data_IF_586974216366
#
_entry.id   IF_586974216366
#
_cell.length_a   1.000
_cell.length_b   1.000
_cell.length_c   1.000
_cell.angle_alpha   90.00
_cell.angle_beta   90.00
_cell.angle_gamma   90.00
#
_symmetry.space_group_name_H-M   'P 1'
#
loop_
_entity.id
_entity.type
_entity.pdbx_description
1 polymer ?
#
# COMPACT_ATOMS: atom_id res chain seq x y z
N UNK A 1 -17.99 -44.67 16.03
CA UNK A 1 -16.90 -44.92 15.85
C UNK A 1 -16.70 -45.91 14.79
N UNK A 2 -17.62 -47.10 15.11
CA UNK A 2 -17.48 -48.22 14.21
C UNK A 2 -17.46 -47.76 12.88
N UNK A 3 -18.27 -46.65 12.43
CA UNK A 3 -18.74 -46.70 10.98
C UNK A 3 -17.72 -46.12 10.26
N UNK A 4 -17.41 -45.17 10.88
CA UNK A 4 -16.09 -44.69 10.17
C UNK A 4 -14.91 -44.98 9.74
N UNK A 5 -14.18 -46.23 11.34
CA UNK A 5 -13.10 -47.25 10.86
C UNK A 5 -13.42 -48.06 9.58
N UNK A 6 -14.63 -48.55 9.43
CA UNK A 6 -14.97 -49.50 8.00
C UNK A 6 -15.09 -48.54 6.72
N UNK A 7 -15.23 -47.33 6.94
CA UNK A 7 -15.06 -46.13 5.55
C UNK A 7 -13.86 -45.99 5.27
N UNK A 8 -12.62 -45.84 6.72
CA UNK A 8 -11.59 -45.61 6.29
C UNK A 8 -10.97 -46.50 5.90
N UNK A 9 -11.42 -48.32 6.46
CA UNK A 9 -10.93 -49.21 5.92
C UNK A 9 -11.36 -49.64 4.16
N UNK A 10 -12.73 -49.18 3.58
CA UNK A 10 -13.05 -49.07 2.49
C UNK A 10 -12.24 -48.06 1.53
N UNK A 11 -11.39 -46.89 2.32
CA UNK A 11 -11.21 -45.99 1.31
C UNK A 11 -9.28 -46.55 1.43
N UNK A 12 -8.54 -47.48 2.14
CA UNK A 12 -7.30 -48.13 2.17
C UNK A 12 -7.59 -48.78 1.20
N UNK A 13 -8.82 -49.64 0.87
CA UNK A 13 -8.88 -51.09 -0.12
C UNK A 13 -8.89 -50.38 -1.23
N UNK A 14 -9.53 -49.49 -1.40
CA UNK A 14 -9.84 -48.34 -2.82
C UNK A 14 -8.52 -47.78 -3.25
N UNK A 15 -8.03 -47.41 -2.81
CA UNK A 15 -6.58 -46.71 -2.78
C UNK A 15 -5.45 -47.58 -3.39
N UNK A 16 -5.43 -48.56 -2.32
CA UNK A 16 -4.42 -50.11 -2.82
C UNK A 16 -4.78 -50.43 -4.27
N UNK A 17 -6.18 -50.29 -4.81
CA UNK A 17 -6.87 -50.98 -6.12
C UNK A 17 -6.34 -49.72 -7.26
N UNK A 18 -6.74 -48.50 -6.71
CA UNK A 18 -5.94 -47.67 -7.86
C UNK A 18 -4.97 -47.86 -8.00
N UNK A 19 -3.61 -47.79 -7.32
CA UNK A 19 -2.56 -48.21 -7.25
C UNK A 19 -1.83 -49.55 -7.92
N UNK A 20 -3.09 -50.66 -7.69
CA UNK A 20 -1.94 -51.74 -7.85
C UNK A 20 -2.71 -51.85 -10.08
N UNK A 21 -4.00 -50.78 -10.52
CA UNK A 21 -4.31 -50.69 -11.89
C UNK A 21 -2.87 -50.70 -11.85
N UNK A 22 -2.18 -48.90 -11.63
CA UNK A 22 -1.38 -48.10 -12.13
C UNK A 22 -0.30 -49.13 -12.49
N UNK A 23 -0.20 -49.70 -11.57
CA UNK A 23 1.48 -50.62 -11.40
C UNK A 23 1.08 -52.13 -12.95
N UNK A 24 -0.11 -52.11 -12.90
CA UNK A 24 -0.53 -53.02 -13.85
C UNK A 24 -0.56 -52.21 -15.29
N UNK A 25 -0.12 -50.77 -15.10
CA UNK A 25 -0.59 -50.36 -16.74
C UNK A 25 -1.99 -50.52 -17.38
N UNK A 26 -3.03 -50.80 -16.30
CA UNK A 26 -4.62 -50.67 -16.91
C UNK A 26 -5.15 -49.14 -17.65
N UNK A 27 -6.20 -49.21 -18.50
CA UNK A 27 -6.42 -48.23 -19.39
C UNK A 27 -6.84 -46.93 -18.61
N UNK A 28 -6.83 -45.78 -19.07
CA UNK A 28 -6.93 -44.54 -18.16
C UNK A 28 -8.39 -44.57 -17.44
N UNK A 29 -9.18 -44.47 -18.55
CA UNK A 29 -11.28 -45.19 -18.47
C UNK A 29 -11.41 -45.70 -16.92
N UNK A 30 -9.88 -46.95 -16.93
CA UNK A 30 -10.68 -47.71 -15.81
C UNK A 30 -9.67 -47.00 -14.84
N UNK A 31 -8.93 -46.53 -14.41
CA UNK A 31 -7.78 -45.65 -13.36
C UNK A 31 -8.82 -44.52 -13.20
N UNK A 32 -9.56 -43.52 -13.95
CA UNK A 32 -10.10 -42.68 -13.44
C UNK A 32 -11.98 -43.24 -13.01
N UNK A 33 -12.12 -44.50 -13.17
CA UNK A 33 -13.38 -44.96 -12.64
C UNK A 33 -13.38 -44.87 -11.47
N UNK A 34 -12.13 -46.02 -10.84
CA UNK A 34 -11.60 -46.04 -9.58
C UNK A 34 -11.52 -45.08 -8.87
N UNK A 35 -10.95 -44.15 -9.27
CA UNK A 35 -10.28 -42.93 -8.84
C UNK A 35 -11.44 -42.01 -8.54
N UNK A 36 -12.47 -41.83 -9.49
CA UNK A 36 -13.55 -41.10 -8.65
C UNK A 36 -14.37 -41.97 -7.67
N UNK A 37 -14.51 -43.32 -7.47
CA UNK A 37 -14.92 -43.88 -6.69
C UNK A 37 -14.41 -43.57 -4.89
N UNK A 38 -12.88 -43.76 -4.94
CA UNK A 38 -11.68 -43.29 -4.43
C UNK A 38 -12.08 -42.09 -3.47
N UNK A 39 -12.81 -41.31 -4.34
CA UNK A 39 -12.90 -39.35 -4.56
C UNK A 39 -14.32 -39.59 -3.26
N UNK A 40 -15.22 -40.26 -3.86
CA UNK A 40 -16.64 -40.46 -3.10
C UNK A 40 -16.50 -40.66 -1.89
N UNK A 41 -15.95 -42.05 -1.72
CA UNK A 41 -15.62 -42.64 -0.50
C UNK A 41 -15.23 -41.67 0.31
N UNK A 42 -13.82 -40.58 0.04
CA UNK A 42 -13.38 -39.57 0.89
C UNK A 42 -14.38 -38.46 1.31
N UNK A 43 -14.95 -37.89 0.38
CA UNK A 43 -16.22 -37.37 0.54
C UNK A 43 -17.01 -37.52 1.89
N UNK A 44 -17.42 -38.58 2.22
CA UNK A 44 -18.14 -39.77 3.11
C UNK A 44 -17.57 -39.16 4.45
N UNK A 45 -16.30 -39.56 4.55
CA UNK A 45 -15.54 -39.48 5.57
C UNK A 45 -15.17 -37.98 6.37
N UNK A 46 -15.65 -37.40 5.63
CA UNK A 46 -15.83 -36.07 6.33
C UNK A 46 -13.83 -35.39 6.25
N UNK A 47 -13.96 -34.01 6.92
CA UNK A 47 -12.40 -33.52 7.09
C UNK A 47 -11.62 -34.71 8.23
N UNK A 48 -11.11 -35.13 7.79
CA UNK A 48 -10.04 -35.83 8.91
C UNK A 48 -9.54 -34.71 10.25
N UNK A 49 -10.98 -35.68 11.43
CA UNK A 49 -10.81 -34.74 12.15
C UNK A 49 -8.91 -35.43 13.08
N UNK A 50 -8.31 -36.27 12.56
CA UNK A 50 -7.19 -36.92 13.03
C UNK A 50 -6.11 -35.88 12.52
N UNK A 51 -5.63 -35.28 13.71
CA UNK A 51 -4.43 -33.77 13.62
C UNK A 51 -4.34 -33.43 12.85
N UNK A 52 -5.16 -32.41 12.45
CA UNK A 52 -4.55 -30.85 11.59
C UNK A 52 -3.27 -30.70 11.51
N UNK A 53 -2.71 -31.57 10.94
CA UNK A 53 -0.76 -30.59 10.91
C UNK A 53 -1.14 -28.90 11.28
N UNK A 54 -0.73 -28.98 12.44
CA UNK A 54 -0.75 -27.16 12.48
C UNK A 54 0.10 -26.54 11.35
N UNK A 55 -0.37 -25.82 10.73
CA UNK A 55 1.04 -25.17 9.75
C UNK A 55 1.10 -23.66 10.32
N UNK A 56 2.24 -23.45 10.46
CA UNK A 56 2.49 -22.05 11.35
C UNK A 56 2.70 -21.20 9.60
N UNK A 57 1.32 -20.04 9.72
CA UNK A 57 1.66 -19.50 8.42
C UNK A 57 0.90 -18.66 8.98
N UNK A 58 0.58 -17.07 8.20
CA UNK A 58 0.09 -15.83 8.18
C UNK A 58 -1.22 -16.15 7.50
N UNK A 59 -2.53 -15.56 7.75
CA UNK A 59 -3.77 -15.61 6.61
C UNK A 59 -3.53 -15.68 5.13
N UNK A 60 -4.03 -15.80 4.21
CA UNK A 60 -4.18 -16.13 3.46
C UNK A 60 -3.74 -13.82 2.88
N UNK A 61 -2.99 -13.32 1.50
CA UNK A 61 -3.03 -12.49 1.63
C UNK A 61 -2.03 -11.13 2.68
N UNK A 62 -2.18 -12.02 3.91
CA UNK A 62 -1.01 -10.98 4.70
C UNK A 62 0.31 -11.39 5.40
N UNK A 63 0.66 -10.56 5.37
CA UNK A 63 2.20 -11.00 6.03
C UNK A 63 2.81 -10.24 7.06
N UNK A 64 3.87 -10.72 7.55
CA UNK A 64 4.35 -9.75 9.19
C UNK A 64 5.24 -8.47 8.27
N UNK A 65 5.51 -7.70 9.12
CA UNK A 65 6.90 -7.14 8.17
C UNK A 65 8.17 -7.00 9.65
N UNK A 66 9.04 -7.42 9.09
CA UNK A 66 10.30 -7.37 9.02
C UNK A 66 11.17 -6.09 9.61
N UNK A 67 11.96 -6.15 10.69
CA UNK A 67 12.74 -4.83 11.30
C UNK A 67 13.21 -4.47 10.17
N UNK A 68 13.82 -4.79 9.13
CA UNK A 68 14.44 -3.82 7.53
C UNK A 68 13.13 -3.58 7.19
N UNK A 69 11.97 -4.24 6.82
CA UNK A 69 10.89 -3.68 6.22
C UNK A 69 9.92 -2.55 7.03
N UNK A 70 10.22 -2.70 8.39
CA UNK A 70 9.99 -1.34 8.96
C UNK A 70 10.74 0.00 9.23
N UNK A 71 12.01 -0.43 9.11
CA UNK A 71 12.29 0.81 8.80
C UNK A 71 12.74 1.34 7.91
N UNK A 72 12.32 0.75 6.38
CA UNK A 72 11.92 1.20 4.78
C UNK A 72 10.11 1.84 4.99
N UNK A 73 9.24 1.53 5.78
CA UNK A 73 8.07 1.56 6.34
C UNK A 73 8.27 3.22 6.60
N UNK A 74 8.85 3.46 8.17
CA UNK A 74 9.22 4.78 8.90
C UNK A 74 9.61 5.54 7.83
N UNK A 75 10.85 5.14 7.50
CA UNK A 75 11.26 6.28 6.76
C UNK A 75 10.01 7.18 5.22
N UNK A 76 9.89 5.95 4.99
CA UNK A 76 8.35 6.64 3.93
C UNK A 76 7.44 7.14 4.24
N UNK A 77 7.08 6.54 5.37
CA UNK A 77 5.63 7.46 6.08
C UNK A 77 6.06 9.11 6.70
N UNK A 78 7.20 9.12 7.37
CA UNK A 78 7.82 10.34 7.82
C UNK A 78 8.42 11.50 6.68
N UNK A 79 8.19 11.11 5.12
CA UNK A 79 8.18 11.84 4.64
C UNK A 79 6.96 12.39 4.02
N UNK A 80 6.19 11.66 3.94
CA UNK A 80 4.50 11.49 3.98
C UNK A 80 4.01 12.60 4.76
N UNK A 81 4.39 11.77 6.19
CA UNK A 81 3.22 12.81 7.71
C UNK A 81 4.31 14.19 7.11
N UNK A 82 4.93 14.32 6.87
CA UNK A 82 5.99 15.92 6.91
C UNK A 82 5.14 16.36 6.07
N UNK A 83 4.58 16.21 4.49
CA UNK A 83 4.03 16.76 3.98
C UNK A 83 2.36 17.04 4.61
N UNK A 84 1.93 15.82 4.88
CA UNK A 84 0.75 16.04 5.46
C UNK A 84 0.80 17.44 6.44
N UNK A 85 1.39 17.33 7.64
CA UNK A 85 1.99 18.44 8.56
C UNK A 85 2.18 19.63 7.85
N UNK A 86 3.12 19.81 6.98
CA UNK A 86 3.28 21.38 5.99
C UNK A 86 2.16 21.65 5.64
N UNK A 87 1.10 21.25 5.24
CA UNK A 87 -0.25 21.45 4.75
C UNK A 87 -0.99 21.72 5.72
N UNK A 88 -0.79 21.32 7.00
CA UNK A 88 -1.61 21.49 7.98
C UNK A 88 -2.75 21.12 8.40
N UNK A 89 -2.73 19.84 7.99
CA UNK A 89 -3.76 18.91 7.93
C UNK A 89 -3.65 17.94 9.53
N UNK A 90 -4.81 18.00 9.96
CA UNK A 90 -5.28 17.02 11.69
C UNK A 90 -4.98 15.53 10.84
N UNK A 91 -4.73 14.35 12.18
CA UNK A 91 -4.75 13.47 12.06
C UNK A 91 -6.04 12.90 13.21
N UNK A 92 -6.91 11.99 12.47
CA UNK A 92 -7.63 11.39 13.24
C UNK A 92 -7.47 9.73 12.84
N UNK A 93 -8.16 9.00 13.53
CA UNK A 93 -8.13 7.54 13.29
C UNK A 93 -9.66 7.16 14.09
N UNK A 94 -10.08 5.75 13.16
CA UNK A 94 -11.33 4.96 12.95
C UNK A 94 -10.97 3.72 13.53
N UNK A 95 -12.05 3.45 14.65
CA UNK A 95 -12.09 1.69 14.87
C UNK A 95 -11.78 0.98 13.37
N UNK A 96 -11.27 -0.47 13.31
CA UNK A 96 -10.61 -1.07 12.42
C UNK A 96 -12.27 -2.28 11.68
N UNK A 97 -13.17 -2.34 12.56
CA UNK A 97 -14.45 -2.49 11.82
C UNK A 97 -15.32 -1.34 12.26
N UNK A 98 -16.33 -1.63 11.25
CA UNK A 98 -17.77 -0.52 11.14
C UNK A 98 -18.74 -1.21 11.30
N UNK A 99 -19.80 -0.76 11.88
CA UNK A 99 -21.22 -1.74 11.59
C UNK A 99 -21.34 -1.84 10.28
N UNK A 100 -21.89 -3.18 9.94
CA UNK A 100 -22.01 -3.74 8.41
C UNK A 100 -22.86 -2.57 7.31
N UNK A 101 -24.15 -2.08 8.50
CA UNK A 101 -24.85 -1.11 7.32
C UNK A 101 -24.19 0.26 6.69
N UNK A 102 -23.15 0.12 7.82
CA UNK A 102 -22.18 1.86 7.36
C UNK A 102 -21.52 1.42 6.01
N UNK A 103 -21.19 0.16 6.57
CA UNK A 103 -20.52 -0.04 4.53
C UNK A 103 -21.32 -0.71 3.84
N UNK A 104 -22.16 -1.11 3.89
CA UNK A 104 -23.11 -1.83 2.54
C UNK A 104 -24.18 -0.46 2.15
N UNK A 105 -24.70 -0.94 1.18
CA UNK A 105 -25.98 -0.13 0.22
C UNK A 105 -25.66 1.43 -0.25
N UNK A 106 -24.18 1.82 -0.16
CA UNK A 106 -23.61 3.52 -0.88
C UNK A 106 -23.02 3.24 -1.92
N UNK A 107 -22.22 2.49 -1.70
CA UNK A 107 -21.49 2.58 -3.33
C UNK A 107 -20.77 1.03 -3.71
N UNK A 108 -20.76 0.66 -5.04
CA UNK A 108 -20.21 -0.20 -5.63
C UNK A 108 -20.52 -1.59 -5.76
N UNK A 109 -19.96 -2.43 -6.74
CA UNK A 109 -19.89 -4.02 -7.06
C UNK A 109 -19.10 -4.63 -5.77
N UNK A 110 -18.37 -3.83 -5.17
CA UNK A 110 -16.79 -4.25 -4.12
C UNK A 110 -17.33 -4.50 -3.05
N UNK A 111 -18.62 -4.66 -2.10
CA UNK A 111 -19.69 -4.74 -1.48
C UNK A 111 -19.30 -6.74 -1.36
N UNK A 112 -19.12 -7.30 -2.61
CA UNK A 112 -18.84 -8.53 -2.14
C UNK A 112 -17.65 -8.95 -1.56
N UNK A 113 -16.72 -8.00 -1.33
CA UNK A 113 -15.02 -7.95 -1.34
C UNK A 113 -15.23 -7.81 0.43
N UNK A 114 -15.90 -7.29 1.27
CA UNK A 114 -15.84 -7.17 2.71
C UNK A 114 -15.88 -8.25 3.50
N UNK A 115 -14.98 -7.86 4.55
CA UNK A 115 -14.28 -9.05 5.85
C UNK A 115 -15.61 -9.21 6.55
N UNK A 116 -16.78 -9.72 6.80
CA UNK A 116 -18.01 -9.65 7.87
C UNK A 116 -17.36 -10.70 8.99
N UNK A 117 -17.14 -10.03 10.24
CA UNK A 117 -17.12 -10.44 11.51
C UNK A 117 -18.58 -11.59 11.68
N UNK A 118 -17.71 -12.44 13.06
CA UNK A 118 -18.71 -13.76 12.94
C UNK A 118 -20.00 -13.01 13.85
N UNK A 119 -21.38 -13.13 13.52
CA UNK A 119 -22.39 -13.14 14.69
C UNK A 119 -22.29 -13.94 16.66
N UNK A 120 -22.40 -13.62 16.93
CA UNK A 120 -21.50 -13.85 18.49
C UNK A 120 -22.62 -13.21 19.37
N UNK A 121 -24.28 -12.40 18.66
CA UNK A 121 -25.22 -12.17 19.80
C UNK A 121 -25.32 -10.72 20.16
N UNK A 122 -24.28 -9.71 19.12
CA UNK A 122 -24.34 -8.49 18.77
C UNK A 122 -24.39 -7.37 17.44
N UNK A 123 -24.15 -6.34 17.81
CA UNK A 123 -24.23 -5.89 16.39
C UNK A 123 -23.18 -6.47 15.30
N UNK A 124 -23.84 -6.07 14.33
CA UNK A 124 -23.49 -7.02 12.95
C UNK A 124 -22.18 -6.12 12.72
N UNK A 125 -20.82 -6.45 12.36
CA UNK A 125 -19.24 -5.98 12.45
C UNK A 125 -18.76 -6.03 10.92
N UNK A 126 -18.51 -5.22 10.58
CA UNK A 126 -17.57 -5.77 8.96
C UNK A 126 -16.28 -4.57 9.04
N UNK A 127 -15.05 -5.23 8.63
CA UNK A 127 -13.37 -4.39 8.17
C UNK A 127 -13.64 -3.61 7.06
N UNK A 128 -13.46 -2.52 7.95
CA UNK A 128 -12.97 -1.47 6.71
C UNK A 128 -12.17 -1.50 5.46
N UNK A 129 -13.29 -1.24 4.16
CA UNK A 129 -12.43 -1.90 3.05
C UNK A 129 -11.89 -0.74 3.06
N UNK A 130 -12.14 0.66 2.98
CA UNK A 130 -11.11 1.98 2.66
C UNK A 130 -10.99 2.82 3.64
N UNK A 131 -10.79 3.88 4.18
CA UNK A 131 -10.61 5.17 4.55
C UNK A 131 -11.16 6.06 4.30
N UNK A 132 -12.09 6.54 3.23
CA UNK A 132 -13.27 7.53 3.14
C UNK A 132 -14.57 7.03 3.78
N UNK A 133 -15.53 6.03 3.64
CA UNK A 133 -16.29 6.00 4.07
C UNK A 133 -16.47 6.28 5.55
N UNK A 134 -15.51 5.49 6.67
CA UNK A 134 -15.33 5.98 8.02
C UNK A 134 -15.05 7.38 8.23
N UNK A 135 -14.67 8.05 7.12
CA UNK A 135 -14.35 9.06 7.34
C UNK A 135 -15.80 10.45 7.08
N UNK A 136 -16.48 9.49 5.94
CA UNK A 136 -18.09 10.44 5.90
C UNK A 136 -18.88 10.06 7.14
N UNK A 137 -19.36 8.88 7.26
CA UNK A 137 -19.90 8.33 8.87
C UNK A 137 -18.86 9.30 10.09
N UNK A 138 -17.77 9.46 10.29
CA UNK A 138 -16.84 10.47 11.55
C UNK A 138 -17.83 11.56 11.21
N UNK A 139 -17.56 12.75 9.66
CA UNK A 139 -18.30 13.86 9.66
C UNK A 139 -20.02 14.05 9.97
N UNK A 140 -20.45 12.97 9.58
CA UNK A 140 -21.97 13.06 10.05
C UNK A 140 -22.22 13.06 11.29
N UNK A 141 -21.59 11.97 12.17
CA UNK A 141 -21.69 11.61 13.54
C UNK A 141 -21.28 13.06 14.64
N UNK A 142 -20.08 13.36 14.26
CA UNK A 142 -20.08 14.63 14.41
C UNK A 142 -20.03 15.84 14.46
N UNK A 143 -21.35 16.46 12.86
CA UNK A 143 -21.90 17.23 12.81
C UNK A 143 -20.77 18.16 12.11
N UNK A 144 -19.83 17.75 11.71
CA UNK A 144 -18.85 18.51 11.04
C UNK A 144 -18.48 19.14 9.86
N UNK A 145 -18.66 20.48 9.08
CA UNK A 145 -19.10 20.64 7.92
C UNK A 145 -17.28 21.26 7.76
N UNK A 146 -16.58 20.96 8.18
CA UNK A 146 -15.41 21.79 7.41
C UNK A 146 -14.21 20.82 8.56
N UNK A 147 -13.38 20.02 7.77
CA UNK A 147 -11.89 19.56 8.46
C UNK A 147 -11.16 19.40 7.00
N UNK A 148 -9.41 19.23 7.77
CA UNK A 148 -8.50 18.74 6.65
C UNK A 148 -7.63 18.26 7.55
N UNK A 149 -7.48 16.81 7.05
CA UNK A 149 -7.10 15.65 7.54
C UNK A 149 -6.17 15.15 6.89
N UNK A 150 -5.28 13.75 7.81
CA UNK A 150 -5.03 12.71 6.76
C UNK A 150 -5.01 11.43 7.45
N UNK A 151 -5.30 10.07 7.31
CA UNK A 151 -5.56 9.25 8.37
C UNK A 151 -4.83 8.57 7.10
N UNK A 152 -3.51 7.36 8.33
CA UNK A 152 -2.93 6.14 7.71
C UNK A 152 -3.11 5.31 8.44
N UNK A 153 -3.85 3.83 7.91
CA UNK A 153 -4.28 2.95 8.73
C UNK A 153 -3.75 1.61 7.84
N UNK A 154 -4.74 0.24 7.99
CA UNK A 154 -4.52 -0.57 6.83
C UNK A 154 -6.51 -0.96 6.75
N UNK A 155 -6.76 -1.33 5.76
CA UNK A 155 -7.81 -1.63 5.38
C UNK A 155 -7.55 -3.09 4.59
N UNK A 156 -9.00 -3.36 4.69
CA UNK A 156 -9.38 -4.76 4.38
C UNK A 156 -10.10 -5.14 3.18
N UNK A 157 -9.61 -5.72 2.16
CA UNK A 157 -10.41 -6.40 0.85
C UNK A 157 -10.02 -7.93 0.59
N UNK A 158 -11.26 -8.21 0.16
CA UNK A 158 -11.17 -9.92 -0.12
C UNK A 158 -11.28 -10.03 -0.91
N UNK A 159 -9.97 -9.26 -2.15
CA UNK A 159 -9.55 -9.56 -3.38
C UNK A 159 -8.39 -11.03 -3.42
N UNK A 160 -8.47 -11.22 -5.04
CA UNK A 160 -6.96 -12.09 -5.73
C UNK A 160 -5.92 -11.20 -5.96
N UNK A 161 -4.97 -11.47 -5.05
CA UNK A 161 -3.51 -11.07 -5.08
C UNK A 161 -2.83 -11.21 -6.74
N UNK A 162 -2.97 -10.61 -7.61
CA UNK A 162 -1.78 -10.10 -8.62
C UNK A 162 -0.83 -9.97 -8.51
N UNK A 163 0.64 -10.74 -8.84
CA UNK A 163 2.10 -9.85 -8.33
C UNK A 163 2.71 -9.82 -9.34
N UNK A 164 2.70 -8.58 -9.78
CA UNK A 164 3.96 -7.80 -10.73
C UNK A 164 4.80 -6.72 -10.12
N UNK A 165 6.33 -7.30 -10.41
CA UNK A 165 7.44 -6.04 -9.95
C UNK A 165 7.92 -5.24 -10.73
N UNK A 166 8.30 -4.34 -10.71
CA UNK A 166 9.39 -3.01 -11.63
C UNK A 166 9.68 -2.04 -10.61
N UNK A 167 11.14 -1.91 -11.38
CA UNK A 167 11.93 -0.02 -11.10
C UNK A 167 11.17 0.72 -11.88
N UNK A 168 11.29 1.97 -11.11
CA UNK A 168 11.14 3.56 -11.74
C UNK A 168 11.58 4.39 -10.86
N UNK A 169 11.76 5.67 -11.79
CA UNK A 169 11.83 6.71 -11.44
C UNK A 169 11.21 8.12 -11.21
N UNK A 170 10.53 8.01 -12.60
CA UNK A 170 9.78 8.86 -12.57
C UNK A 170 7.78 8.72 -12.45
N UNK A 171 7.14 9.95 -12.21
CA UNK A 171 5.84 9.69 -12.30
C UNK A 171 5.08 10.98 -13.06
N UNK A 172 3.84 10.64 -13.78
CA UNK A 172 2.55 11.75 -13.98
C UNK A 172 1.32 11.40 -12.92
N UNK A 173 0.86 12.60 -13.04
CA UNK A 173 -0.79 12.40 -12.52
C UNK A 173 -1.68 12.77 -13.57
N UNK A 174 -2.20 11.47 -13.82
CA UNK A 174 -3.61 12.00 -14.87
C UNK A 174 -4.89 12.11 -14.25
N UNK A 175 -5.50 13.43 -14.59
CA UNK A 175 -6.45 14.16 -14.32
C UNK A 175 -7.57 13.87 -14.94
N UNK A 176 -8.96 13.79 -14.69
CA UNK A 176 -9.80 13.95 -15.41
C UNK A 176 -10.95 14.39 -14.31
N UNK A 177 -12.65 14.82 -15.02
CA UNK A 177 -13.59 15.01 -14.26
C UNK A 177 -14.69 14.15 -14.87
N UNK A 178 -15.17 14.16 -13.64
CA UNK A 178 -16.48 12.74 -13.63
C UNK A 178 -17.28 13.60 -14.92
N UNK A 179 -18.15 14.72 -14.43
CA UNK A 179 -19.15 15.13 -15.34
C UNK A 179 -18.30 15.80 -17.01
N UNK A 180 -16.91 15.41 -17.22
CA UNK A 180 -16.89 15.47 -18.35
C UNK A 180 -16.78 14.20 -19.06
N UNK A 181 -16.67 13.17 -18.17
CA UNK A 181 -16.70 11.89 -18.57
C UNK A 181 -18.29 11.72 -19.11
N UNK A 182 -19.14 11.76 -17.92
CA UNK A 182 -20.73 11.71 -18.12
C UNK A 182 -21.28 12.54 -19.70
N UNK A 183 -20.78 13.68 -19.51
CA UNK A 183 -21.24 14.64 -20.82
C UNK A 183 -20.65 13.77 -21.69
N UNK A 184 -19.51 13.84 -22.25
CA UNK A 184 -19.09 12.49 -23.17
C UNK A 184 -19.47 12.04 -23.79
N UNK A 185 -19.74 10.69 -23.15
CA UNK A 185 -21.01 9.53 -23.09
C UNK A 185 -22.37 9.74 -23.63
N UNK A 186 -22.86 10.84 -22.88
CA UNK A 186 -23.84 11.12 -23.70
C UNK A 186 -24.24 11.70 -25.02
N UNK A 187 -23.15 12.84 -25.28
CA UNK A 187 -22.92 13.29 -26.67
C UNK A 187 -22.61 11.94 -27.85
N UNK A 188 -21.65 10.87 -27.24
CA UNK A 188 -21.38 10.04 -27.90
C UNK A 188 -22.85 8.96 -28.03
N UNK A 189 -23.95 9.23 -27.49
CA UNK A 189 -25.10 7.97 -27.96
C UNK A 189 -24.88 6.65 -26.80
N UNK A 190 -24.28 6.90 -25.67
CA UNK A 190 -24.40 6.01 -24.45
C UNK A 190 -25.61 5.70 -23.93
N UNK A 191 -26.49 4.55 -23.71
CA UNK A 191 -27.64 4.70 -22.98
C UNK A 191 -26.96 4.84 -21.12
N UNK A 192 -28.04 4.94 -20.44
CA UNK A 192 -27.73 5.61 -18.89
C UNK A 192 -27.51 4.18 -18.07
N UNK A 193 -28.06 3.11 -18.71
CA UNK A 193 -28.05 1.80 -18.45
C UNK A 193 -27.10 0.93 -18.50
N UNK A 194 -26.09 1.37 -19.66
CA UNK A 194 -25.21 1.17 -20.17
C UNK A 194 -23.70 1.97 -19.52
N UNK A 195 -23.82 2.90 -18.86
CA UNK A 195 -22.92 3.83 -18.62
C UNK A 195 -21.75 3.60 -17.40
N UNK A 196 -22.04 2.73 -16.45
CA UNK A 196 -21.17 2.25 -15.50
C UNK A 196 -20.66 1.24 -16.47
N UNK A 197 -21.05 0.15 -17.09
CA UNK A 197 -20.31 -0.97 -17.96
C UNK A 197 -19.38 -0.36 -18.52
N UNK A 198 -19.84 0.67 -19.30
CA UNK A 198 -18.68 1.54 -20.71
C UNK A 198 -18.11 2.49 -20.10
N UNK A 199 -17.49 2.88 -18.60
CA UNK A 199 -16.56 3.46 -17.59
C UNK A 199 -15.63 2.58 -17.76
N UNK A 200 -16.17 1.13 -17.63
CA UNK A 200 -15.38 0.05 -16.77
C UNK A 200 -14.63 -0.80 -17.71
N UNK A 201 -15.27 -0.56 -19.05
CA UNK A 201 -14.65 -0.82 -20.74
C UNK A 201 -13.09 0.21 -20.53
N UNK A 202 -13.49 1.62 -20.85
CA UNK A 202 -12.94 2.77 -20.96
C UNK A 202 -11.69 2.60 -19.67
N UNK A 203 -11.92 2.30 -18.83
CA UNK A 203 -10.84 1.99 -17.16
C UNK A 203 -9.76 1.19 -17.71
N UNK A 204 -9.80 -0.04 -18.58
CA UNK A 204 -9.08 -0.79 -19.37
C UNK A 204 -7.80 -0.21 -19.79
N UNK A 205 -8.08 0.82 -20.75
CA UNK A 205 -7.02 1.75 -21.75
C UNK A 205 -5.77 2.30 -21.35
N UNK A 206 -5.67 1.93 -19.51
CA UNK A 206 -4.40 2.15 -19.02
C UNK A 206 -3.88 0.65 -19.31
N UNK A 207 -3.73 -0.50 -19.72
CA UNK A 207 -3.47 -1.65 -19.85
C UNK A 207 -3.58 -2.45 -21.34
N UNK A 208 -4.69 -1.87 -22.01
CA UNK A 208 -5.21 -2.97 -23.16
C UNK A 208 -5.32 -1.52 -24.09
N UNK A 209 -5.55 -2.00 -25.28
CA UNK A 209 -5.53 -1.30 -26.62
C UNK A 209 -6.38 -1.18 -27.05
N UNK A 210 -6.80 0.32 -27.53
CA UNK A 210 -8.03 0.76 -27.73
C UNK A 210 -9.32 -0.33 -28.60
N UNK A 211 -8.53 -0.75 -29.45
CA UNK A 211 -9.01 -2.17 -30.26
C UNK A 211 -9.90 -2.91 -29.25
N UNK A 212 -8.93 -3.67 -28.01
CA UNK A 212 -9.58 -4.73 -27.22
C UNK A 212 -10.60 -4.06 -26.62
N UNK A 213 -10.47 -2.68 -26.28
CA UNK A 213 -12.00 -2.05 -25.31
C UNK A 213 -12.86 -1.63 -26.43
N UNK A 214 -12.62 -1.60 -27.53
CA UNK A 214 -13.47 -1.12 -28.40
C UNK A 214 -14.18 -2.95 -28.50
N UNK A 215 -13.56 -3.81 -28.91
CA UNK A 215 -14.09 -4.73 -29.15
C UNK A 215 -15.01 -5.48 -28.01
N UNK A 216 -14.66 -4.96 -26.64
CA UNK A 216 -15.10 -5.33 -25.44
C UNK A 216 -16.48 -4.81 -25.74
N UNK A 217 -17.01 -3.39 -25.79
CA UNK A 217 -18.02 -2.60 -25.74
C UNK A 217 -18.82 -3.12 -26.64
N UNK A 218 -18.88 -3.33 -27.67
CA UNK A 218 -19.30 -3.74 -28.94
C UNK A 218 -20.13 -5.18 -28.74
N UNK A 219 -19.07 -5.84 -28.73
CA UNK A 219 -19.26 -7.55 -28.55
C UNK A 219 -19.72 -8.03 -27.25
N UNK A 220 -19.37 -7.96 -26.01
CA UNK A 220 -19.73 -8.47 -24.56
C UNK A 220 -21.05 -7.17 -24.26
N UNK A 221 -20.71 -5.71 -24.54
CA UNK A 221 -22.03 -5.10 -24.12
C UNK A 221 -22.85 -4.39 -24.17
N UNK A 222 -22.56 -5.17 -25.87
CA UNK A 222 -23.89 -4.52 -27.24
C UNK A 222 -24.03 -3.22 -27.17
N UNK A 223 -23.10 -2.27 -27.25
CA UNK A 223 -23.13 -0.90 -27.75
C UNK A 223 -22.98 -0.93 -29.13
N UNK A 224 -23.73 -0.24 -29.95
CA UNK A 224 -23.15 0.38 -31.08
C UNK A 224 -21.93 0.41 -31.83
N UNK A 225 -21.59 -0.03 -32.94
CA UNK A 225 -19.98 0.09 -33.23
C UNK A 225 -19.94 1.69 -33.66
N UNK A 226 -20.78 2.19 -34.10
CA UNK A 226 -20.54 4.38 -34.57
C UNK A 226 -20.54 4.63 -33.07
N UNK A 227 -21.00 4.36 -31.93
CA UNK A 227 -21.47 4.92 -30.37
C UNK A 227 -19.90 4.59 -30.11
N UNK A 228 -18.92 3.32 -30.51
CA UNK A 228 -17.32 2.99 -29.67
C UNK A 228 -16.98 3.95 -30.39
N UNK A 229 -17.15 4.07 -31.80
CA UNK A 229 -15.66 4.77 -32.46
C UNK A 229 -16.01 6.30 -32.29
N UNK A 230 -17.03 6.51 -31.78
CA UNK A 230 -17.30 7.89 -31.30
C UNK A 230 -16.63 8.26 -30.15
N UNK A 231 -16.62 7.52 -29.39
CA UNK A 231 -16.22 7.35 -27.74
C UNK A 231 -14.32 7.28 -28.13
N UNK A 232 -13.93 6.61 -28.77
CA UNK A 232 -12.64 6.40 -29.06
C UNK A 232 -12.12 7.56 -29.37
N UNK A 233 -12.34 8.62 -30.14
CA UNK A 233 -12.51 10.14 -30.90
C UNK A 233 -12.22 10.61 -29.57
N UNK A 234 -12.70 10.78 -28.84
CA UNK A 234 -12.31 11.28 -27.50
C UNK A 234 -11.44 10.78 -26.48
N UNK A 235 -11.47 9.72 -25.89
CA UNK A 235 -10.69 8.97 -25.22
C UNK A 235 -9.29 8.56 -24.99
N UNK A 236 -9.14 8.35 -26.55
CA UNK A 236 -7.69 8.51 -27.00
C UNK A 236 -6.85 9.70 -26.66
N UNK A 237 -7.43 10.78 -26.62
CA UNK A 237 -7.00 12.17 -26.34
C UNK A 237 -6.12 12.16 -24.55
N UNK A 238 -4.74 12.62 -25.07
CA UNK A 238 -4.79 13.27 -23.12
C UNK A 238 -4.12 14.45 -23.63
N UNK A 239 -3.45 15.28 -22.80
CA UNK A 239 -2.62 16.66 -22.96
C UNK A 239 -2.36 17.21 -21.84
N UNK A 240 -2.27 18.64 -22.22
CA UNK A 240 -2.30 19.47 -20.89
C UNK A 240 -3.21 20.59 -21.18
N UNK A 241 -3.02 22.01 -20.43
CA UNK A 241 -3.72 22.57 -20.70
C UNK A 241 -5.16 23.12 -22.14
N UNK A 242 -3.95 23.22 -23.26
CA UNK A 242 -4.07 23.15 -24.30
C UNK A 242 -5.50 22.00 -24.64
N UNK A 243 -5.80 20.50 -24.88
CA UNK A 243 -6.36 20.01 -24.87
C UNK A 243 -8.20 20.57 -24.14
N UNK A 244 -7.63 20.86 -22.80
CA UNK A 244 -9.01 21.62 -22.21
C UNK A 244 -9.54 22.97 -23.06
N UNK A 245 -8.44 23.53 -23.75
CA UNK A 245 -9.27 24.74 -24.44
C UNK A 245 -9.61 23.91 -25.63
N UNK A 246 -9.02 23.41 -26.21
CA UNK A 246 -9.70 22.68 -27.49
C UNK A 246 -10.89 22.00 -27.34
N UNK A 247 -11.54 21.80 -26.10
CA UNK A 247 -12.62 20.70 -26.23
C UNK A 247 -13.36 21.53 -25.38
N UNK A 248 -13.20 22.73 -25.01
CA UNK A 248 -14.29 24.12 -24.87
C UNK A 248 -14.67 24.61 -26.26
N UNK A 249 -14.36 24.45 -27.23
CA UNK A 249 -14.40 24.65 -28.31
C UNK A 249 -15.49 23.81 -29.15
N UNK A 250 -14.98 22.13 -28.55
CA UNK A 250 -15.83 21.03 -29.46
C UNK A 250 -17.05 21.67 -29.28
N UNK A 251 -17.93 21.49 -30.87
CA UNK A 251 -19.41 21.82 -31.20
C UNK A 251 -20.42 20.83 -30.45
N UNK A 252 -19.82 19.43 -30.04
CA UNK A 252 -21.12 18.58 -29.23
C UNK A 252 -20.72 18.75 -27.67
N UNK A 253 -19.65 18.94 -27.24
CA UNK A 253 -19.10 18.50 -25.96
C UNK A 253 -19.43 20.00 -25.62
N UNK A 254 -19.37 21.12 -25.83
CA UNK A 254 -19.70 22.40 -25.35
C UNK A 254 -21.66 22.53 -25.39
N UNK A 255 -21.88 21.28 -26.31
CA UNK A 255 -23.65 21.78 -25.71
C UNK A 255 -23.85 20.62 -24.47
N UNK A 256 -23.21 20.04 -24.06
CA UNK A 256 -23.46 19.04 -22.72
C UNK A 256 -22.94 20.18 -21.64
N UNK A 257 -23.77 20.90 -20.53
CA UNK A 257 -23.48 21.31 -19.51
C UNK A 257 -22.89 21.11 -18.47
N UNK A 258 -23.23 20.20 -18.51
CA UNK A 258 -22.04 18.94 -17.16
C UNK A 258 -20.68 19.14 -17.99
N UNK A 259 -20.26 18.80 -19.18
CA UNK A 259 -18.85 18.55 -19.40
C UNK A 259 -18.35 19.86 -19.60
N UNK A 260 -19.00 21.02 -19.88
CA UNK A 260 -18.96 22.37 -20.12
C UNK A 260 -18.26 22.47 -18.47
N UNK A 261 -19.27 22.59 -17.75
CA UNK A 261 -18.93 23.15 -16.03
C UNK A 261 -18.01 22.30 -15.81
N UNK A 262 -17.28 20.97 -15.84
CA UNK A 262 -16.16 20.09 -16.06
C UNK A 262 -14.82 20.69 -16.75
N UNK A 263 -15.33 21.20 -17.39
CA UNK A 263 -13.83 22.19 -18.58
C UNK A 263 -13.63 22.95 -17.98
N UNK A 264 -14.54 23.78 -17.71
CA UNK A 264 -14.08 25.03 -16.76
C UNK A 264 -14.04 24.88 -15.76
N UNK A 265 -14.28 24.18 -14.52
CA UNK A 265 -13.12 23.53 -13.31
C UNK A 265 -11.80 23.01 -13.63
N UNK A 266 -11.35 22.57 -14.88
CA UNK A 266 -10.07 22.30 -15.19
C UNK A 266 -9.38 23.11 -15.52
N UNK A 267 -9.97 24.11 -16.17
CA UNK A 267 -9.14 24.98 -16.78
C UNK A 267 -8.46 25.89 -15.53
N UNK A 268 -9.63 26.59 -14.47
CA UNK A 268 -9.13 26.97 -13.84
C UNK A 268 -7.99 26.45 -12.69
N UNK A 269 -8.07 24.55 -12.61
CA UNK A 269 -7.27 23.69 -11.85
C UNK A 269 -5.93 23.93 -12.30
N UNK A 270 -5.97 24.23 -13.68
CA UNK A 270 -4.52 24.30 -14.39
C UNK A 270 -3.69 25.65 -14.20
N UNK A 271 -4.93 26.54 -13.78
CA UNK A 271 -4.06 27.75 -13.28
C UNK A 271 -3.57 27.51 -12.58
N UNK A 272 -4.65 27.20 -11.27
CA UNK A 272 -3.56 27.04 -9.63
C UNK A 272 -2.41 25.84 -9.94
N UNK A 273 -2.28 25.09 -10.90
CA UNK A 273 -1.61 24.24 -11.10
C UNK A 273 0.05 24.72 -11.34
N UNK A 274 -0.24 25.79 -12.16
CA UNK A 274 0.48 26.56 -12.76
C UNK A 274 1.19 27.58 -11.95
N UNK A 275 0.23 28.15 -10.86
CA UNK A 275 1.04 29.32 -9.97
C UNK A 275 1.59 28.30 -8.69
N UNK A 276 1.25 26.78 -8.22
CA UNK A 276 1.79 25.79 -7.73
C UNK A 276 3.30 24.81 -8.34
N UNK A 277 3.87 25.61 -10.01
CA UNK A 277 5.39 25.09 -10.21
C UNK A 277 5.03 23.66 -10.71
N UNK A 278 3.35 23.13 -10.77
CA UNK A 278 3.53 21.34 -11.15
C UNK A 278 2.75 20.89 -11.73
N UNK A 279 2.17 22.30 -13.05
CA UNK A 279 1.34 22.06 -14.12
C UNK A 279 2.46 20.43 -15.44
N UNK A 280 3.47 20.81 -15.36
CA UNK A 280 4.43 20.00 -15.96
C UNK A 280 4.15 18.36 -15.77
N UNK A 281 3.65 18.28 -14.19
CA UNK A 281 3.42 17.03 -14.12
C UNK A 281 2.11 16.51 -14.34
N UNK A 282 1.02 17.30 -14.79
CA UNK A 282 -0.38 16.86 -15.14
C UNK A 282 -0.96 16.61 -16.22
N UNK A 283 -1.45 15.26 -16.70
CA UNK A 283 -1.68 14.79 -17.61
C UNK A 283 -3.19 15.13 -17.61
N UNK A 284 -4.34 15.65 -18.36
CA UNK A 284 -6.20 15.73 -19.04
C UNK A 284 -5.90 14.32 -19.79
N UNK A 285 -6.36 13.20 -19.21
CA UNK A 285 -6.46 12.21 -20.02
C UNK A 285 -8.08 12.16 -19.61
N UNK A 286 -8.32 12.02 -21.07
CA UNK A 286 -10.09 11.28 -21.12
C UNK A 286 -10.28 9.85 -21.03
N UNK A 287 -9.29 8.86 -20.78
CA UNK A 287 -9.31 7.47 -20.94
C UNK A 287 -9.14 7.25 -19.20
N UNK A 288 -8.85 8.15 -18.39
CA UNK A 288 -9.01 8.25 -16.51
C UNK A 288 -10.79 8.10 -16.49
N UNK A 289 -11.03 6.79 -16.16
CA UNK A 289 -12.32 6.90 -15.68
C UNK A 289 -12.58 6.14 -14.19
N UNK A 290 -11.77 6.30 -13.83
CA UNK A 290 -11.25 4.96 -12.33
C UNK A 290 -12.55 5.36 -11.58
N UNK A 291 -12.56 4.60 -10.85
CA UNK A 291 -12.80 5.11 -9.47
C UNK A 291 -14.54 5.09 -8.66
N UNK A 292 -14.89 4.26 -7.39
CA UNK A 292 -15.91 3.93 -6.83
C UNK A 292 -16.91 5.66 -7.51
N UNK A 293 -18.14 4.50 -7.30
CA UNK A 293 -19.49 5.63 -7.69
C UNK A 293 -20.24 6.93 -7.27
N UNK A 294 -18.98 6.91 -6.21
CA UNK A 294 -19.34 8.56 -5.04
C UNK A 294 -18.41 9.44 -6.02
N UNK A 295 -17.60 9.31 -7.02
CA UNK A 295 -16.67 10.61 -7.02
C UNK A 295 -17.79 11.72 -7.89
N UNK A 296 -17.78 13.00 -8.10
CA UNK A 296 -19.01 14.07 -8.33
C UNK A 296 -18.25 14.72 -9.47
N UNK A 297 -16.77 15.24 -9.21
CA UNK A 297 -15.62 15.68 -10.34
C UNK A 297 -14.68 15.65 -10.71
N UNK A 298 -13.61 16.37 -9.71
CA UNK A 298 -11.98 15.85 -10.38
C UNK A 298 -11.54 14.70 -10.19
N UNK A 299 -11.12 13.57 -10.89
CA UNK A 299 -10.48 12.56 -10.66
C UNK A 299 -9.13 12.72 -11.30
N UNK A 300 -7.92 11.96 -10.23
CA UNK A 300 -7.00 11.89 -10.90
C UNK A 300 -6.22 10.71 -10.42
N UNK A 301 -5.11 10.37 -11.23
CA UNK A 301 -4.36 8.65 -10.87
C UNK A 301 -2.45 9.61 -10.66
N UNK A 302 -1.66 9.06 -9.54
CA UNK A 302 -0.08 9.54 -10.38
C UNK A 302 0.28 7.99 -10.58
N UNK A 303 0.76 7.60 -11.32
CA UNK A 303 1.50 6.74 -12.07
C UNK A 303 2.60 6.77 -12.43
N UNK A 304 3.63 5.46 -12.11
CA UNK A 304 4.70 5.52 -12.21
C UNK A 304 5.29 5.44 -13.61
N UNK A 305 6.29 6.08 -14.33
CA UNK A 305 6.49 5.86 -15.68
C UNK A 305 8.24 4.87 -15.71
N UNK A 306 8.17 4.72 -16.41
CA UNK A 306 9.17 4.08 -17.31
C UNK A 306 10.33 4.81 -17.72
N UNK A 307 11.75 5.38 -17.55
CA UNK A 307 12.42 5.84 -18.38
C UNK A 307 12.01 5.26 -20.13
N UNK A 308 11.72 5.95 -21.18
CA UNK A 308 12.00 5.58 -22.52
C UNK A 308 13.39 4.54 -22.33
N UNK A 309 13.19 3.47 -23.75
CA UNK A 309 14.26 2.80 -23.84
C UNK A 309 14.84 3.40 -24.94
N UNK A 310 14.16 4.06 -26.03
CA UNK A 310 14.54 4.79 -27.02
C UNK A 310 14.37 6.23 -27.05
N UNK A 311 15.07 6.82 -27.72
CA UNK A 311 14.91 8.60 -27.67
C UNK A 311 13.60 8.67 -29.07
N UNK A 312 12.12 9.47 -28.53
CA UNK A 312 11.19 9.53 -29.50
C UNK A 312 10.26 8.11 -28.69
N UNK A 313 10.23 7.63 -28.06
CA UNK A 313 8.64 6.84 -26.93
C UNK A 313 8.43 7.53 -25.85
N UNK A 314 6.93 8.01 -25.93
CA UNK A 314 6.75 8.58 -24.85
C UNK A 314 6.22 7.24 -23.61
N UNK A 315 6.54 7.87 -21.61
CA UNK A 315 6.92 7.13 -21.11
C UNK A 315 5.69 6.49 -21.23
N UNK A 316 6.18 4.93 -20.82
CA UNK A 316 4.97 3.95 -20.54
C UNK A 316 4.52 4.09 -18.91
N UNK A 317 3.48 3.95 -19.03
CA UNK A 317 2.77 3.77 -17.75
C UNK A 317 2.80 2.73 -17.14
N UNK A 318 3.36 2.67 -15.61
CA UNK A 318 3.74 1.14 -15.17
C UNK A 318 3.00 0.33 -13.91
N UNK A 319 2.28 1.70 -13.55
CA UNK A 319 0.61 1.79 -12.75
C UNK A 319 0.84 2.79 -11.80
N UNK A 320 -0.59 2.97 -11.09
CA UNK A 320 -0.89 3.63 -9.92
C UNK A 320 0.00 3.43 -8.48
N UNK A 321 0.05 4.35 -7.88
CA UNK A 321 1.01 5.27 -6.95
C UNK A 321 0.20 6.00 -5.90
N UNK A 322 -0.47 6.54 -6.59
CA UNK A 322 -1.56 7.50 -6.25
C UNK A 322 -2.75 7.72 -6.88
N UNK A 323 -4.16 7.79 -6.12
CA UNK A 323 -5.40 8.18 -6.67
C UNK A 323 -6.50 8.83 -5.61
N UNK A 324 -7.43 9.43 -6.25
CA UNK A 324 -7.93 10.82 -5.01
C UNK A 324 -9.20 11.15 -6.29
N UNK A 325 -9.97 12.45 -6.13
CA UNK A 325 -10.85 13.21 -6.25
C UNK A 325 -11.93 13.65 -5.64
N UNK A 326 -12.89 14.14 -6.06
CA UNK A 326 -14.06 15.05 -5.15
C UNK A 326 -15.25 14.22 -5.53
N UNK A 327 -16.00 14.06 -4.18
CA UNK A 327 -16.84 13.24 -4.19
C UNK A 327 -17.84 14.11 -2.86
N UNK A 328 -18.50 14.98 -3.29
CA UNK A 328 -19.47 15.75 -2.69
C UNK A 328 -20.58 15.27 -1.79
N UNK A 329 -21.36 13.73 -2.65
CA UNK A 329 -22.33 13.27 -2.18
C UNK A 329 -22.23 12.36 -0.90
N UNK A 330 -20.55 11.60 -0.80
CA UNK A 330 -20.84 10.93 0.25
C UNK A 330 -21.25 11.06 1.46
N UNK A 331 -20.81 12.37 1.90
CA UNK A 331 -20.90 12.59 3.56
C UNK A 331 -22.70 12.68 3.72
N UNK A 332 -23.41 12.89 2.49
CA UNK A 332 -24.88 13.35 2.90
C UNK A 332 -25.30 12.33 3.05
N UNK A 333 -25.32 10.91 2.59
CA UNK A 333 -26.02 9.55 2.84
C UNK A 333 -25.68 9.23 4.03
N UNK A 334 -24.80 10.02 4.94
CA UNK A 334 -24.69 9.54 6.37
C UNK A 334 -25.76 10.45 7.31
N UNK A 335 -25.53 11.69 6.73
CA UNK A 335 -26.51 12.79 7.11
C UNK A 335 -27.72 12.63 7.43
N UNK A 336 -28.53 12.42 8.80
CA UNK A 336 -30.27 12.39 9.20
C UNK A 336 -30.86 13.13 7.92
N UNK A 337 -30.33 14.22 7.70
CA UNK A 337 -31.03 15.58 6.92
C UNK A 337 -30.71 15.85 5.39
N UNK A 338 -29.86 14.67 4.97
CA UNK A 338 -29.07 14.37 3.91
C UNK A 338 -28.35 15.66 3.26
N UNK A 339 -27.83 16.41 4.68
CA UNK A 339 -26.73 17.42 4.31
C UNK A 339 -25.29 17.46 3.75
N UNK A 340 -25.60 17.88 2.42
CA UNK A 340 -24.47 17.58 1.73
C UNK A 340 -22.99 18.50 2.37
N UNK A 341 -21.89 17.62 2.36
CA UNK A 341 -20.68 18.67 2.42
C UNK A 341 -19.59 17.96 1.27
N UNK A 342 -19.10 19.26 0.94
CA UNK A 342 -18.25 18.53 -0.44
C UNK A 342 -16.80 18.04 0.12
N UNK A 343 -16.04 17.10 -0.32
CA UNK A 343 -15.08 16.42 -0.09
C UNK A 343 -14.30 16.81 -1.17
N UNK A 344 -12.87 16.64 -1.10
CA UNK A 344 -12.11 16.27 -2.46
C UNK A 344 -10.92 15.92 -1.02
N UNK A 345 -9.71 14.66 -2.10
CA UNK A 345 -8.71 13.83 -1.59
C UNK A 345 -8.47 13.19 -1.96
N UNK A 346 -6.61 12.75 -1.42
CA UNK A 346 -5.89 12.14 -2.55
C UNK A 346 -5.66 10.49 -1.30
N UNK A 347 -5.35 9.07 -2.24
CA UNK A 347 -5.01 8.41 -1.22
C UNK A 347 -3.49 7.72 -1.97
N UNK A 348 -2.42 7.55 -1.21
CA UNK A 348 -1.34 7.06 -1.83
C UNK A 348 -0.82 5.41 -1.60
N UNK A 349 -0.83 4.80 -2.73
CA UNK A 349 -0.56 3.12 -2.48
C UNK A 349 0.69 3.08 -1.70
N UNK A 350 1.10 3.24 -0.49
CA UNK A 350 2.24 2.90 -0.12
C UNK A 350 2.80 1.28 -0.29
N UNK A 351 1.83 0.30 -0.69
CA UNK A 351 2.54 -0.29 -0.48
C UNK A 351 3.53 -1.23 -2.03
N UNK A 352 3.52 -0.50 -2.78
CA UNK A 352 3.93 -0.38 -4.29
C UNK A 352 5.61 0.61 -3.74
N UNK A 353 5.15 1.72 -3.46
CA UNK A 353 6.48 2.80 -2.79
C UNK A 353 7.22 2.05 -1.44
N UNK A 354 6.74 1.02 -0.75
CA UNK A 354 7.61 0.15 -0.29
C UNK A 354 8.59 -0.93 -0.85
N UNK A 355 7.78 -1.19 -1.64
CA UNK A 355 8.55 -2.45 -3.11
C UNK A 355 9.46 -1.54 -3.26
N UNK A 356 9.24 -0.29 -4.21
CA UNK A 356 10.16 -0.03 -5.08
C UNK A 356 11.68 0.63 -4.19
N UNK A 357 11.09 1.02 -2.61
CA UNK A 357 12.32 2.04 -2.16
C UNK A 357 12.91 1.07 -1.52
N UNK A 358 12.61 -0.30 -0.72
CA UNK A 358 13.70 -1.63 -0.82
C UNK A 358 14.06 -1.77 -2.51
N UNK A 359 13.84 -2.40 -3.35
CA UNK A 359 14.64 -2.56 -4.67
C UNK A 359 16.00 -1.45 -4.51
N UNK A 360 15.56 0.12 -4.19
CA UNK A 360 16.37 0.59 -4.43
C UNK A 360 17.50 0.69 -3.64
N UNK A 361 17.11 0.39 -2.31
CA UNK A 361 18.07 0.23 -1.14
C UNK A 361 19.06 -1.10 -1.77
N UNK A 362 18.34 -1.91 -1.60
CA UNK A 362 19.12 -3.23 -2.48
C UNK A 362 19.87 -3.20 -3.66
N UNK A 363 20.03 -2.27 -4.51
CA UNK A 363 20.74 -1.82 -5.24
C UNK A 363 21.63 -0.81 -5.02
N UNK A 364 21.67 -0.39 -3.90
CA UNK A 364 22.94 0.60 -3.47
C UNK A 364 23.42 0.40 -2.67
N UNK A 365 23.73 -1.49 -2.46
CA UNK A 365 24.61 -1.81 -1.14
C UNK A 365 24.69 -1.62 -0.14
N UNK A 366 23.89 -0.44 0.47
CA UNK A 366 23.63 0.86 1.66
C UNK A 366 22.86 -0.38 2.85
N UNK A 367 23.31 -0.33 3.93
CA UNK A 367 22.77 -1.33 4.69
C UNK A 367 21.75 -0.27 5.58
N UNK A 368 20.74 -1.28 5.12
CA UNK A 368 19.40 0.02 5.87
C UNK A 368 19.78 -0.53 7.81
N UNK A 369 19.91 0.35 8.52
CA UNK A 369 19.78 -0.07 9.82
C UNK A 369 18.15 -0.22 10.33
N UNK A 370 18.47 -1.00 11.49
CA UNK A 370 16.95 -1.86 12.09
C UNK A 370 16.75 -1.10 13.41
N UNK A 371 18.04 -0.55 14.15
CA UNK A 371 18.12 0.28 15.42
C UNK A 371 18.63 1.50 15.22
N UNK A 372 18.55 2.72 16.25
CA UNK A 372 18.78 3.91 16.08
C UNK A 372 19.81 3.86 17.13
N UNK A 373 20.41 2.89 17.88
CA UNK A 373 21.61 2.61 18.94
C UNK A 373 23.37 3.59 18.37
N UNK A 374 23.36 4.90 19.07
CA UNK A 374 24.33 5.73 18.98
C UNK A 374 25.52 4.89 19.28
N UNK A 375 25.64 4.15 20.54
CA UNK A 375 26.82 3.48 20.74
C UNK A 375 26.33 2.03 21.60
N UNK A 376 27.77 1.45 21.68
CA UNK A 376 27.54 -0.12 22.15
C UNK A 376 28.75 0.35 23.72
N UNK A 377 27.98 -0.06 24.87
CA UNK A 377 29.03 -0.19 26.31
C UNK A 377 29.74 -1.28 26.19
N UNK A 378 31.01 -1.18 26.22
CA UNK A 378 32.03 -2.72 25.89
C UNK A 378 32.77 -2.79 26.67
N UNK A 379 33.75 -4.02 27.24
CA UNK A 379 35.13 -3.84 27.94
C UNK A 379 35.56 -4.90 27.35
N UNK A 380 36.83 -5.17 27.27
CA UNK A 380 37.73 -6.42 26.81
C UNK A 380 38.09 -7.16 28.25
N UNK A 381 38.39 -6.74 29.57
CA UNK A 381 38.21 -7.58 30.50
C UNK A 381 36.92 -7.51 31.16
N UNK A 382 37.48 -8.55 32.33
CA UNK A 382 36.35 -9.49 32.77
C UNK A 382 35.84 -8.95 34.31
N UNK A 383 35.18 -9.12 34.77
CA UNK A 383 34.49 -8.97 35.46
C UNK A 383 33.49 -7.06 35.99
N UNK A 384 33.41 -6.98 34.85
CA UNK A 384 33.12 -5.12 34.42
C UNK A 384 31.94 -5.24 34.16
N UNK A 385 30.99 -6.18 34.38
CA UNK A 385 29.44 -6.01 33.91
C UNK A 385 28.45 -4.94 34.54
N UNK A 386 29.09 -4.59 36.22
CA UNK A 386 28.15 -3.67 37.13
C UNK A 386 28.90 -2.59 36.33
N UNK A 387 30.16 -2.01 35.99
CA UNK A 387 30.61 -1.14 35.66
C UNK A 387 29.69 -0.35 34.22
N UNK A 388 29.29 -1.32 33.09
CA UNK A 388 28.88 -1.55 31.97
C UNK A 388 27.28 -0.83 32.34
N UNK A 389 26.25 -1.24 33.65
CA UNK A 389 25.33 -1.62 33.27
C UNK A 389 25.24 -0.17 34.21
N UNK A 390 25.82 0.43 34.88
CA UNK A 390 26.22 1.26 35.71
C UNK A 390 26.31 2.68 34.25
N UNK A 391 27.32 2.99 33.51
CA UNK A 391 27.39 3.48 32.31
C UNK A 391 26.30 3.65 31.11
N UNK A 392 25.62 2.45 30.79
CA UNK A 392 24.67 1.91 29.93
C UNK A 392 23.50 2.92 30.46
N UNK A 393 22.75 2.97 32.16
CA UNK A 393 22.05 3.48 32.51
C UNK A 393 22.58 5.17 32.22
N UNK A 394 23.80 5.85 33.32
CA UNK A 394 23.78 6.95 32.56
C UNK A 394 23.63 7.42 31.20
N UNK A 395 23.43 7.18 30.22
CA UNK A 395 23.98 7.37 28.68
C UNK A 395 22.48 7.33 28.82
N UNK A 396 21.64 6.65 28.80
CA UNK A 396 20.03 5.95 28.95
C UNK A 396 19.28 7.57 29.24
N UNK A 397 19.60 7.76 30.68
CA UNK A 397 19.39 8.79 31.32
C UNK A 397 19.75 10.16 30.59
N UNK A 398 20.64 10.54 30.22
CA UNK A 398 21.44 11.12 29.19
C UNK A 398 20.50 11.51 28.13
N UNK A 399 19.43 10.81 27.39
CA UNK A 399 18.81 10.85 25.92
C UNK A 399 19.68 9.86 25.02
N UNK A 400 20.64 9.24 25.75
CA UNK A 400 21.86 8.37 24.31
C UNK A 400 20.88 7.31 23.99
N UNK A 401 21.18 6.50 23.02
CA UNK A 401 20.39 5.66 22.19
C UNK A 401 21.48 4.09 22.56
N UNK A 402 21.79 3.85 23.63
CA UNK A 402 23.08 2.83 23.85
C UNK A 402 22.33 1.42 24.28
N UNK A 403 23.46 0.30 24.07
CA UNK A 403 23.26 -0.85 24.22
C UNK A 403 24.42 -1.55 24.93
N UNK A 404 24.49 -2.61 25.10
CA UNK A 404 25.32 -3.16 25.50
C UNK A 404 25.02 -5.23 25.29
N UNK A 405 26.27 -5.85 25.49
CA UNK A 405 25.88 -7.08 25.52
C UNK A 405 25.41 -7.88 26.64
N UNK A 406 24.43 -8.96 26.76
CA UNK A 406 24.36 -9.49 27.97
C UNK A 406 24.67 -10.46 27.65
N UNK A 407 25.47 -10.43 28.19
CA UNK A 407 26.97 -11.41 28.69
C UNK A 407 27.78 -10.46 30.11
N UNK A 408 27.98 -11.69 31.03
CA UNK A 408 29.32 -10.92 31.96
C UNK A 408 30.61 -11.14 31.60
N UNK A 409 30.93 -11.66 30.31
CA UNK A 409 32.41 -11.52 30.39
C UNK A 409 32.65 -11.68 28.79
N UNK A 410 32.01 -10.91 27.59
CA UNK A 410 32.12 -10.44 26.66
C UNK A 410 33.35 -10.10 25.94
N UNK A 411 33.59 -11.07 24.81
CA UNK A 411 35.05 -11.21 24.20
C UNK A 411 34.91 -9.12 23.08
N UNK A 412 36.64 -8.89 23.17
CA UNK A 412 35.95 -7.42 22.75
C UNK A 412 35.46 -7.33 21.19
N UNK A 413 36.13 -8.50 20.59
CA UNK A 413 35.59 -8.94 18.93
C UNK A 413 34.07 -8.85 18.70
N UNK A 414 34.03 -9.76 19.28
CA UNK A 414 32.55 -9.99 19.24
C UNK A 414 31.59 -8.75 19.88
N UNK A 415 32.01 -7.75 20.42
CA UNK A 415 31.06 -6.69 19.98
C UNK A 415 31.50 -5.66 19.51
N UNK A 416 32.87 -5.54 18.47
CA UNK A 416 33.10 -4.87 17.41
C UNK A 416 32.20 -5.19 16.38
N UNK A 417 32.11 -6.85 16.45
CA UNK A 417 31.65 -7.36 15.11
C UNK A 417 29.58 -7.12 15.45
N UNK A 418 29.71 -7.50 16.43
CA UNK A 418 28.12 -6.93 16.67
C UNK A 418 27.70 -5.25 16.29
N UNK A 419 28.39 -4.58 16.54
CA UNK A 419 28.16 -3.37 16.30
C UNK A 419 28.40 -2.84 14.29
N UNK A 420 29.51 -3.64 13.88
CA UNK A 420 29.21 -3.84 12.63
C UNK A 420 27.82 -4.43 11.80
N UNK A 421 27.34 -5.22 12.79
CA UNK A 421 26.25 -6.09 12.35
C UNK A 421 25.47 -4.84 12.15
N UNK A 422 24.87 -4.60 13.32
CA UNK A 422 24.22 -3.66 13.71
C UNK A 422 24.30 -1.49 12.97
N UNK A 423 25.19 -1.62 12.48
CA UNK A 423 25.40 -0.45 11.68
C UNK A 423 25.68 0.27 13.06
N UNK A 424 26.23 -0.04 14.39
CA UNK A 424 26.02 0.93 15.42
C UNK A 424 27.57 1.84 15.37
N UNK A 425 27.76 3.19 15.33
CA UNK A 425 28.58 3.90 14.58
C UNK A 425 29.99 3.90 16.04
N UNK A 426 29.51 3.98 17.10
CA UNK A 426 30.69 3.98 18.35
C UNK A 426 30.57 3.11 19.28
N UNK A 427 32.07 2.56 20.04
CA UNK A 427 31.71 2.08 20.88
C UNK A 427 32.49 1.97 22.29
N UNK A 428 31.42 2.79 23.03
CA UNK A 428 32.38 3.10 24.49
C UNK A 428 33.08 2.03 25.37
N UNK A 429 34.47 1.87 25.46
CA UNK A 429 35.29 0.67 26.02
C UNK A 429 35.80 1.07 27.42
N UNK A 430 35.40 0.31 28.56
CA UNK A 430 35.27 0.40 30.09
C UNK A 430 36.75 -0.64 30.17
N UNK A 431 37.73 0.18 30.76
CA UNK A 431 39.12 -1.28 31.64
C UNK A 431 39.23 -0.63 32.74
N UNK A 432 39.76 -1.54 33.78
CA UNK A 432 40.33 -1.17 35.16
C UNK A 432 41.54 -0.04 35.32
N UNK A 433 41.85 0.38 33.93
CA UNK A 433 42.71 1.99 34.18
C UNK A 433 41.96 2.85 33.63
N UNK A 434 41.27 3.07 32.99
CA UNK A 434 40.10 3.81 32.44
C UNK A 434 39.46 4.57 33.71
N UNK A 435 39.04 3.47 34.39
CA UNK A 435 38.26 4.00 35.46
C UNK A 435 39.07 4.63 36.15
N UNK A 436 40.03 3.47 36.64
CA UNK A 436 41.14 4.40 37.93
C UNK A 436 41.30 6.05 37.08
N UNK A 437 41.40 6.30 36.06
CA UNK A 437 41.88 7.72 35.67
C UNK A 437 40.27 8.90 35.23
N UNK A 438 39.43 8.32 35.52
CA UNK A 438 37.95 8.74 34.89
C UNK A 438 37.52 8.97 33.46
N UNK A 439 38.44 7.95 32.86
CA UNK A 439 37.75 8.24 31.39
C UNK A 439 37.38 6.90 31.01
N UNK A 440 36.55 6.99 29.08
CA UNK A 440 35.92 6.52 28.94
C UNK A 440 36.52 6.32 27.56
N UNK A 441 37.52 5.06 26.87
CA UNK A 441 37.52 5.02 25.40
C UNK A 441 36.60 4.70 24.84
N UNK A 442 36.80 5.93 23.72
CA UNK A 442 35.42 5.78 22.51
C UNK A 442 36.14 5.54 21.44
N UNK A 443 36.06 4.38 21.07
CA UNK A 443 36.21 4.06 19.21
C UNK A 443 35.20 4.40 18.33
N UNK A 444 35.65 4.58 17.66
CA UNK A 444 34.75 4.60 15.69
C UNK A 444 34.64 3.63 15.17
N UNK A 445 33.84 3.01 14.71
CA UNK A 445 33.70 1.36 14.16
C UNK A 445 34.10 1.20 12.96
N UNK A 446 33.51 2.50 12.19
CA UNK A 446 34.21 2.88 11.06
C UNK A 446 35.51 2.75 10.75
N UNK A 447 36.08 4.16 11.30
CA UNK A 447 37.58 4.24 11.51
C UNK A 447 38.60 3.85 12.24
N UNK A 448 37.62 3.09 13.28
CA UNK A 448 38.72 2.07 13.81
C UNK A 448 39.43 3.42 14.49
N UNK A 449 39.07 4.65 15.06
CA UNK A 449 39.85 5.24 15.77
C UNK A 449 39.78 5.37 17.35
N UNK A 450 40.00 5.30 18.27
CA UNK A 450 40.23 5.25 20.04
C UNK A 450 40.41 6.78 20.38
N UNK A 451 39.64 7.22 20.97
CA UNK A 451 39.83 8.64 21.73
C UNK A 451 39.61 8.50 22.86
N UNK A 452 40.46 8.68 24.28
CA UNK A 452 39.85 8.86 25.42
C UNK A 452 39.22 9.82 25.76
N UNK A 453 38.33 10.00 26.88
CA UNK A 453 36.75 11.01 26.65
C UNK A 453 36.84 10.94 28.55
N UNK A 454 36.80 12.15 28.68
CA UNK A 454 36.41 12.16 30.27
C UNK A 454 34.83 11.78 30.38
N UNK A 455 35.22 10.99 31.44
CA UNK A 455 33.23 10.41 31.43
C UNK A 455 32.42 11.27 31.80
N UNK A 456 32.53 12.66 32.13
CA UNK A 456 31.75 13.64 32.32
C UNK A 456 31.15 13.88 30.87
N UNK A 457 32.38 14.24 30.24
CA UNK A 457 31.95 15.21 28.25
C UNK A 457 31.31 13.78 27.19
N UNK A 458 31.17 12.54 27.89
CA UNK A 458 31.15 11.30 27.30
C UNK A 458 29.85 11.79 26.33
N UNK A 459 28.72 12.09 26.93
CA UNK A 459 27.43 12.49 26.69
C UNK A 459 27.75 13.16 25.18
N UNK A 460 27.97 14.40 25.31
CA UNK A 460 28.20 15.69 24.48
C UNK A 460 29.06 15.03 23.90
N UNK A 461 30.24 14.59 23.90
CA UNK A 461 31.12 13.66 22.90
C UNK A 461 30.58 12.84 21.71
N UNK A 462 29.61 12.04 22.28
CA UNK A 462 28.35 11.02 21.56
C UNK A 462 26.96 11.85 21.13
N UNK A 463 27.15 12.88 21.48
CA UNK A 463 26.18 13.71 20.35
C UNK A 463 26.53 14.32 19.67
N UNK A 464 27.72 15.38 19.65
CA UNK A 464 28.50 15.88 18.63
C UNK A 464 29.06 14.91 17.19
N UNK A 465 29.20 13.57 17.47
CA UNK A 465 29.64 12.67 16.54
C UNK A 465 28.38 11.85 16.02
N UNK A 466 27.32 11.92 16.44
CA UNK A 466 26.13 11.38 15.88
C UNK A 466 24.87 12.07 15.36
N UNK A 467 25.41 13.63 15.98
CA UNK A 467 24.17 14.72 15.41
C UNK A 467 24.21 15.18 14.47
N UNK A 468 25.38 14.50 12.99
CA UNK A 468 24.61 15.34 12.18
C UNK A 468 23.57 14.59 11.32
N UNK A 469 22.91 15.35 10.89
CA UNK A 469 21.82 14.31 9.80
C UNK A 469 22.04 13.95 8.90
N UNK A 470 21.96 12.66 8.77
CA UNK A 470 21.71 12.01 7.34
C UNK A 470 21.02 12.83 6.58
N UNK A 471 22.05 13.71 5.80
CA UNK A 471 21.67 14.64 4.90
C UNK A 471 21.43 13.38 3.79
N UNK A 472 20.53 13.57 3.46
CA UNK A 472 19.93 12.81 2.37
C UNK A 472 20.13 13.11 0.59
N UNK A 473 21.12 13.33 -0.07
CA UNK A 473 20.81 14.38 -1.19
C UNK A 473 19.88 13.56 -2.50
#
# INVERSE_FOLDING_TARGET
MAERAALEELVRLQGERVRGLKQQKASAEQIEEEVAKLLKLKAQLGPDEGKQKFVLKTPKGTRDYSPRQMAVREKVFDVIISCFKRHGAEVIDTPVFELKETLTGKYGEDSKLIYDLKDQGGELLSLRYDLTVPFARYLAMNKLTNIKRYHIAKVYRRDNPAMTRGRYREFYQCVNDRRILDGMFAICGVPDSKFRTICSSVDKLDKVSWEEVKNEMVGEKGLAPEVADHIGDYVQQHGGISLVEQLLQDPELSQNKQALEGLGDLKLLFEYLTLFGIADKISFDLSLARGLDYYTGVIYEAVLLQTPVQAGEEPLGVGSVAAGGRYDGLVGMFDPKGRKVPCVGLSIGVERIFSIVEQRLEATEEKVRTTETQVLVASAQKKLLEERLKLVSELWNAGIKAELLYKKNPKLLNQLQYCEEAGIPLVAIIGEQELKDGVIKLRSVASREEVDVPREDLVEEIKRRTSQPFCIC
#
